data_IF_236349125105
#
_entry.id   IF_236349125105
#
_cell.length_a   1.000
_cell.length_b   1.000
_cell.length_c   1.000
_cell.angle_alpha   90.00
_cell.angle_beta   90.00
_cell.angle_gamma   90.00
#
_symmetry.space_group_name_H-M   'P 1'
#
loop_
_entity.id
_entity.type
_entity.pdbx_description
1 polymer ?
#
# COMPACT_ATOMS: atom_id res chain seq x y z
N UNK A 1 -3.60 -4.96 2.99
CA UNK A 1 -3.66 -6.42 4.06
C UNK A 1 -4.71 -7.37 3.72
N UNK A 2 -5.75 -6.95 2.87
CA UNK A 2 -6.39 -8.12 2.53
C UNK A 2 -6.04 -8.95 1.12
N UNK A 3 -5.42 -8.88 0.54
CA UNK A 3 -4.53 -9.91 -0.54
C UNK A 3 -3.23 -9.87 0.21
N UNK A 4 -2.70 -10.29 0.70
CA UNK A 4 -1.81 -10.42 1.59
C UNK A 4 -1.52 -12.03 1.60
N UNK A 5 -2.67 -12.43 2.81
CA UNK A 5 -2.63 -13.97 2.86
C UNK A 5 -2.88 -14.73 2.00
N UNK A 6 -3.92 -14.35 0.89
CA UNK A 6 -4.29 -14.89 -0.24
C UNK A 6 -2.60 -15.31 -1.10
N UNK A 7 -2.34 -13.96 -0.95
CA UNK A 7 -0.66 -14.20 -1.76
C UNK A 7 0.50 -14.95 -1.11
N UNK A 8 0.26 -15.04 0.17
CA UNK A 8 1.26 -15.97 0.80
C UNK A 8 1.04 -17.29 1.20
N UNK A 9 -0.78 -17.29 0.98
CA UNK A 9 -0.76 -19.10 0.60
C UNK A 9 -0.60 -19.66 -1.03
N UNK A 10 -0.50 -18.96 -1.71
CA UNK A 10 0.02 -19.44 -3.53
C UNK A 10 1.48 -19.60 -3.61
N UNK A 11 1.90 -18.47 -2.67
CA UNK A 11 3.55 -18.94 -2.35
C UNK A 11 4.07 -19.78 -1.71
N UNK A 12 3.23 -20.33 -0.55
CA UNK A 12 3.48 -21.42 0.42
C UNK A 12 3.16 -22.72 -0.84
N UNK A 13 1.93 -22.91 -1.27
CA UNK A 13 1.52 -23.50 -2.59
C UNK A 13 2.78 -24.12 -3.55
N UNK A 14 3.17 -22.90 -4.29
CA UNK A 14 4.37 -23.07 -5.12
C UNK A 14 5.32 -23.83 -4.52
N UNK A 15 5.76 -23.17 -3.42
CA UNK A 15 7.13 -24.20 -2.62
C UNK A 15 6.98 -25.48 -2.34
N UNK A 16 5.93 -26.01 -2.20
CA UNK A 16 5.34 -27.62 -2.03
C UNK A 16 5.27 -27.86 -3.47
N UNK A 17 5.76 -27.43 -4.49
CA UNK A 17 5.76 -28.22 -5.89
C UNK A 17 4.94 -29.32 -6.17
N UNK A 18 3.35 -28.37 -5.28
CA UNK A 18 1.97 -29.45 -5.75
C UNK A 18 1.76 -28.94 -7.50
N UNK A 19 1.71 -30.40 -7.88
CA UNK A 19 1.00 -30.23 -9.46
C UNK A 19 -0.39 -29.64 -9.26
N UNK A 20 -0.70 -28.55 -10.51
CA UNK A 20 -1.97 -28.08 -10.55
C UNK A 20 -3.49 -28.73 -10.01
N UNK A 21 -3.19 -30.31 -10.28
CA UNK A 21 -4.23 -31.04 -10.41
C UNK A 21 -4.31 -31.75 -9.33
N UNK A 22 -3.16 -31.78 -8.14
CA UNK A 22 -3.68 -32.00 -6.79
C UNK A 22 -4.01 -31.16 -5.55
N UNK A 23 -4.72 -31.90 -4.69
CA UNK A 23 -5.67 -30.88 -3.51
C UNK A 23 -4.55 -30.22 -3.35
N UNK A 24 -5.12 -28.93 -2.61
CA UNK A 24 -4.10 -27.93 -1.77
C UNK A 24 -3.64 -28.82 -0.41
N UNK A 25 -2.57 -28.32 0.42
CA UNK A 25 -2.40 -29.16 1.50
C UNK A 25 -3.76 -28.17 2.70
N UNK A 26 -3.83 -29.12 3.43
CA UNK A 26 -4.49 -27.92 4.52
C UNK A 26 -4.52 -26.60 5.22
N UNK A 27 -3.14 -26.15 5.50
CA UNK A 27 -2.66 -24.96 5.81
C UNK A 27 -2.91 -23.86 4.91
N UNK A 28 -2.60 -23.98 3.32
CA UNK A 28 -3.01 -23.41 2.62
C UNK A 28 -4.74 -22.79 2.28
N UNK A 29 -5.42 -24.01 2.32
CA UNK A 29 -6.50 -24.65 1.94
C UNK A 29 -7.38 -23.80 3.31
N UNK A 30 -7.06 -24.02 4.52
CA UNK A 30 -7.36 -23.36 5.69
C UNK A 30 -7.04 -21.31 5.82
N UNK A 31 -6.29 -20.71 5.21
CA UNK A 31 -5.84 -19.85 4.75
C UNK A 31 -6.63 -18.99 3.69
N UNK A 32 -6.93 -19.98 2.73
CA UNK A 32 -8.20 -19.22 1.58
C UNK A 32 -9.43 -19.07 2.06
N UNK A 33 -9.52 -20.33 2.66
CA UNK A 33 -11.43 -20.50 3.71
C UNK A 33 -11.28 -19.22 4.50
N UNK A 34 -10.12 -18.80 5.67
CA UNK A 34 -10.27 -17.81 6.24
C UNK A 34 -10.15 -16.53 5.55
N UNK A 35 -9.47 -16.17 4.22
CA UNK A 35 -9.74 -15.05 3.52
C UNK A 35 -11.03 -15.01 3.26
N UNK A 36 -11.41 -15.61 2.43
CA UNK A 36 -12.68 -15.89 1.87
C UNK A 36 -13.93 -15.39 2.67
N UNK A 37 -13.78 -15.86 4.09
CA UNK A 37 -14.74 -15.72 5.12
C UNK A 37 -14.31 -13.72 5.32
N UNK A 38 -13.42 -13.35 5.43
CA UNK A 38 -12.64 -11.87 5.82
C UNK A 38 -13.15 -11.16 4.58
N UNK A 39 -13.12 -11.58 3.42
CA UNK A 39 -13.68 -10.99 2.25
C UNK A 39 -15.32 -10.62 2.14
N UNK A 40 -16.26 -11.78 3.02
CA UNK A 40 -17.61 -11.05 2.58
C UNK A 40 -18.31 -10.72 3.98
N UNK A 41 -16.73 -10.28 4.76
CA UNK A 41 -17.56 -9.36 6.01
C UNK A 41 -16.68 -7.70 5.41
N UNK A 42 -16.06 -7.82 4.40
CA UNK A 42 -15.99 -6.41 4.07
C UNK A 42 -17.00 -5.90 3.34
N UNK A 43 -17.37 -4.27 3.70
CA UNK A 43 -18.54 -3.77 2.95
C UNK A 43 -18.08 -3.10 1.92
N UNK A 44 -19.02 -2.15 1.18
CA UNK A 44 -18.69 -1.50 0.15
C UNK A 44 -17.34 -0.38 0.88
N UNK A 45 -16.58 -0.13 0.12
CA UNK A 45 -15.47 0.92 0.66
C UNK A 45 -15.51 2.07 -0.47
N UNK A 46 -15.77 3.50 0.04
CA UNK A 46 -15.81 4.40 -1.15
C UNK A 46 -14.92 4.87 -1.16
N UNK A 47 -14.35 5.23 -2.10
CA UNK A 47 -13.09 6.59 -2.03
C UNK A 47 -13.60 7.75 -2.94
N UNK A 48 -13.62 9.07 -2.82
CA UNK A 48 -14.00 10.20 -3.57
C UNK A 48 -12.58 10.24 -4.50
N UNK A 49 -12.94 10.23 -5.79
CA UNK A 49 -12.39 10.43 -6.95
C UNK A 49 -11.21 11.63 -6.90
N UNK A 50 -12.11 12.55 -6.24
CA UNK A 50 -11.44 13.98 -6.03
C UNK A 50 -10.49 13.91 -4.89
N UNK A 51 -9.36 14.17 -4.84
CA UNK A 51 -8.49 13.68 -3.84
C UNK A 51 -8.21 15.31 -2.99
N UNK A 52 -8.58 16.15 -3.80
CA UNK A 52 -8.72 17.52 -3.15
C UNK A 52 -9.92 18.10 -2.86
N UNK A 53 -9.86 17.81 -1.00
CA UNK A 53 -11.26 18.04 -0.54
C UNK A 53 -11.77 19.80 -0.02
N UNK A 54 -10.80 20.92 -0.55
CA UNK A 54 -11.07 21.96 -0.45
C UNK A 54 -11.23 22.81 -1.92
N UNK A 55 -11.47 23.93 -2.08
CA UNK A 55 -11.62 24.85 -3.14
C UNK A 55 -9.89 24.71 -3.64
N UNK A 56 -9.78 24.73 -4.88
CA UNK A 56 -8.14 25.24 -5.01
C UNK A 56 -7.40 26.37 -4.46
N UNK A 57 -8.01 27.33 -5.00
CA UNK A 57 -7.71 28.74 -4.39
C UNK A 57 -7.86 28.74 -2.65
N UNK A 58 -8.15 27.89 -1.82
CA UNK A 58 -8.15 28.07 -0.82
C UNK A 58 -6.82 26.89 0.07
N UNK A 59 -6.00 26.24 -1.06
CA UNK A 59 -5.21 25.65 -0.57
C UNK A 59 -3.67 26.59 -0.38
N UNK A 60 -3.38 26.06 1.17
CA UNK A 60 -2.08 26.90 1.74
C UNK A 60 -0.92 25.82 0.62
N UNK A 61 -0.81 24.67 1.56
CA UNK A 61 0.36 23.67 0.90
C UNK A 61 -0.40 22.41 0.53
N UNK A 62 0.51 21.52 -0.32
CA UNK A 62 -0.19 20.42 -0.45
C UNK A 62 1.46 19.43 -0.39
N UNK A 63 1.26 18.59 0.10
CA UNK A 63 2.49 17.70 0.43
C UNK A 63 1.88 16.20 0.26
N UNK A 64 3.24 15.41 -0.26
CA UNK A 64 3.20 13.79 -0.02
C UNK A 64 3.65 13.08 1.05
N UNK A 65 3.48 12.02 2.03
CA UNK A 65 3.38 11.71 3.26
C UNK A 65 3.20 10.16 2.66
N UNK A 66 4.20 9.52 3.30
CA UNK A 66 4.69 8.11 2.47
C UNK A 66 5.41 7.52 4.11
N UNK A 67 4.80 6.54 4.13
CA UNK A 67 4.86 5.23 5.24
C UNK A 67 5.10 3.87 4.63
N UNK A 68 5.95 3.31 5.02
CA UNK A 68 6.54 1.70 5.26
C UNK A 68 6.78 0.86 5.95
N UNK A 69 6.28 -0.32 6.04
CA UNK A 69 6.21 -1.31 7.19
C UNK A 69 6.64 -2.40 6.87
N UNK A 70 7.16 -3.28 7.25
CA UNK A 70 7.46 -4.82 7.06
C UNK A 70 7.23 -5.48 8.33
N UNK A 71 7.15 -7.01 7.99
CA UNK A 71 6.90 -8.22 8.70
C UNK A 71 7.65 -9.31 7.77
N UNK A 72 7.79 -10.41 8.78
CA UNK A 72 8.74 -11.73 8.18
C UNK A 72 7.72 -12.14 6.79
N UNK A 73 5.95 -11.98 6.71
CA UNK A 73 5.45 -12.21 5.70
C UNK A 73 5.35 -11.21 4.53
N UNK A 74 5.68 -10.21 4.62
CA UNK A 74 5.19 -9.21 3.89
C UNK A 74 5.38 -7.74 4.54
N UNK A 75 5.50 -7.11 3.58
CA UNK A 75 6.03 -5.52 3.35
C UNK A 75 5.20 -4.28 2.46
N UNK A 76 5.01 -3.52 2.64
CA UNK A 76 4.23 -2.50 2.18
C UNK A 76 4.44 -1.21 2.16
N UNK A 77 4.11 -0.29 1.22
CA UNK A 77 4.17 1.25 0.94
C UNK A 77 2.68 1.69 0.97
N UNK A 78 2.59 2.76 1.07
CA UNK A 78 1.11 3.70 1.26
C UNK A 78 1.60 5.12 1.25
N UNK A 79 1.09 5.99 0.32
CA UNK A 79 1.18 7.16 0.03
C UNK A 79 0.03 8.16 0.21
N UNK A 80 -0.16 9.23 0.59
CA UNK A 80 -1.04 10.04 1.04
C UNK A 80 -0.86 11.28 0.50
N UNK A 81 -1.93 12.21 -0.60
CA UNK A 81 -1.89 13.94 0.03
C UNK A 81 -2.44 14.22 1.23
N UNK A 82 -1.17 14.96 1.45
CA UNK A 82 -1.87 16.41 3.04
C UNK A 82 -1.97 17.21 2.07
N UNK A 83 -3.13 18.11 2.29
CA UNK A 83 -3.76 19.34 1.48
C UNK A 83 -3.78 20.34 3.06
N UNK A 84 -3.33 21.19 3.06
CA UNK A 84 -3.45 22.37 4.10
C UNK A 84 -4.05 23.54 3.62
N UNK A 85 -5.33 23.91 3.93
CA UNK A 85 -6.38 25.23 3.92
C UNK A 85 -6.14 25.85 5.05
N UNK A 86 -6.81 26.65 5.44
CA UNK A 86 -7.11 27.34 6.09
C UNK A 86 -7.57 27.60 7.31
N UNK A 87 -8.60 26.53 7.46
CA UNK A 87 -9.20 26.29 8.22
C UNK A 87 -9.40 24.52 8.59
N UNK A 88 -8.62 23.76 7.73
CA UNK A 88 -8.51 22.22 8.30
C UNK A 88 -7.16 22.18 7.44
N UNK A 89 -7.06 20.79 7.58
CA UNK A 89 -6.09 19.76 7.57
C UNK A 89 -6.85 18.37 6.68
N UNK A 90 -6.50 18.25 5.53
CA UNK A 90 -6.71 16.47 4.93
C UNK A 90 -5.62 15.85 4.57
N UNK A 91 -6.01 14.51 4.66
CA UNK A 91 -5.13 13.60 4.16
C UNK A 91 -6.11 12.30 2.98
N UNK A 92 -5.59 12.31 2.36
CA UNK A 92 -6.61 11.25 1.23
C UNK A 92 -5.43 10.46 1.05
N UNK A 93 -5.78 9.27 0.80
CA UNK A 93 -5.10 8.32 0.21
C UNK A 93 -4.63 8.25 -1.20
N UNK A 94 -3.33 7.85 -1.97
CA UNK A 94 -3.42 8.26 -3.43
C UNK A 94 -3.07 6.72 -4.02
N UNK A 95 -2.02 6.10 -2.90
CA UNK A 95 -1.77 4.52 -3.51
C UNK A 95 -1.12 3.93 -2.72
N UNK A 96 -1.19 2.67 -2.84
CA UNK A 96 -0.63 1.70 -2.10
C UNK A 96 -0.29 -0.02 -2.59
N UNK A 97 0.81 -0.31 -2.13
CA UNK A 97 1.24 -1.54 -2.40
C UNK A 97 1.66 -2.10 -1.15
N UNK A 98 1.54 -3.81 -1.79
CA UNK A 98 1.69 -4.62 -0.76
C UNK A 98 2.74 -5.68 -1.16
N UNK A 99 3.61 -6.32 -0.83
CA UNK A 99 4.42 -7.75 -1.22
C UNK A 99 3.98 -8.51 -0.50
N UNK A 100 4.20 -9.72 -0.47
CA UNK A 100 4.81 -10.93 -0.05
C UNK A 100 6.40 -10.94 0.15
N UNK A 101 7.07 -11.35 1.60
CA UNK A 101 8.17 -11.74 1.45
C UNK A 101 8.75 -12.38 0.55
N UNK A 102 9.97 -11.87 0.40
CA UNK A 102 10.84 -13.44 -0.60
C UNK A 102 10.39 -14.83 0.40
N UNK A 103 10.83 -15.95 -0.84
CA UNK A 103 10.86 -17.13 -0.46
C UNK A 103 11.87 -17.53 0.18
N UNK A 104 13.25 -17.02 -0.03
CA UNK A 104 14.66 -16.83 0.76
C UNK A 104 14.39 -15.98 2.27
N UNK A 105 14.76 -16.74 2.94
CA UNK A 105 14.27 -16.08 4.66
C UNK A 105 15.17 -14.63 4.71
N UNK A 106 14.59 -14.07 5.05
CA UNK A 106 15.19 -12.22 4.97
C UNK A 106 15.20 -12.15 6.40
N UNK A 107 15.68 -11.20 6.73
CA UNK A 107 15.70 -10.17 8.36
C UNK A 107 14.97 -9.35 8.40
N UNK A 108 14.81 -8.84 9.44
CA UNK A 108 13.17 -7.67 9.31
C UNK A 108 14.38 -6.36 9.11
N UNK A 109 15.33 -6.03 8.88
CA UNK A 109 15.56 -4.77 8.26
C UNK A 109 15.45 -5.03 7.07
N UNK A 110 16.20 -6.10 6.88
CA UNK A 110 16.11 -6.06 5.21
C UNK A 110 14.71 -5.86 4.31
N UNK A 111 13.61 -6.53 5.19
CA UNK A 111 12.43 -6.30 4.87
C UNK A 111 11.67 -4.70 5.26
N UNK A 112 12.45 -4.02 5.90
CA UNK A 112 11.70 -3.03 6.11
C UNK A 112 12.32 -2.07 5.17
N UNK A 113 13.80 -2.65 4.70
CA UNK A 113 14.50 -1.70 3.11
C UNK A 113 13.60 -1.92 2.02
N UNK A 114 13.37 -3.12 2.09
CA UNK A 114 11.96 -3.43 0.69
C UNK A 114 11.18 -2.54 0.90
N UNK A 115 10.82 -2.87 1.75
CA UNK A 115 9.32 -2.00 1.92
C UNK A 115 9.66 -0.21 1.62
N UNK A 116 10.92 0.58 2.28
CA UNK A 116 11.19 1.59 1.74
C UNK A 116 11.39 1.80 0.41
N UNK A 117 12.27 0.89 -0.11
CA UNK A 117 13.03 0.78 -1.48
C UNK A 117 10.96 0.85 -2.26
N UNK A 118 9.80 0.34 -1.83
CA UNK A 118 8.66 0.08 -2.73
C UNK A 118 8.13 1.48 -2.41
N UNK A 119 8.17 2.10 -1.22
CA UNK A 119 7.96 3.95 -0.89
C UNK A 119 8.13 4.62 -1.75
N UNK A 120 9.64 3.86 -2.30
CA UNK A 120 10.51 5.29 -2.96
C UNK A 120 9.52 5.38 -4.59
N UNK A 121 9.82 3.93 -5.06
CA UNK A 121 8.99 3.64 -6.27
C UNK A 121 7.90 4.09 -6.39
N UNK A 122 6.52 4.52 -5.09
CA UNK A 122 5.41 4.75 -5.59
C UNK A 122 5.65 6.30 -5.46
N UNK A 123 6.35 6.50 -4.41
CA UNK A 123 6.42 8.33 -4.58
C UNK A 123 6.54 8.86 -5.95
N UNK A 124 8.04 8.52 -6.64
CA UNK A 124 8.21 9.24 -7.78
C UNK A 124 7.04 9.43 -8.81
N UNK A 125 6.45 8.30 -8.91
CA UNK A 125 5.50 8.41 -10.36
C UNK A 125 4.27 9.24 -9.62
N UNK A 126 3.86 9.68 -8.63
CA UNK A 126 2.74 10.55 -8.19
C UNK A 126 3.57 11.59 -7.77
N UNK A 127 4.57 11.96 -7.52
CA UNK A 127 5.10 13.27 -7.20
C UNK A 127 5.16 14.15 -9.19
N UNK A 128 5.36 13.09 -10.01
CA UNK A 128 5.73 13.95 -11.19
C UNK A 128 4.66 14.12 -11.86
N UNK A 129 3.39 13.37 -11.40
CA UNK A 129 2.19 13.58 -12.20
C UNK A 129 1.65 14.43 -10.85
N UNK A 130 1.85 14.84 -9.79
CA UNK A 130 1.29 16.11 -9.01
C UNK A 130 1.75 17.29 -9.37
N UNK A 131 3.12 17.07 -9.41
CA UNK A 131 4.24 18.55 -10.15
C UNK A 131 3.65 19.35 -11.61
N UNK A 132 3.20 17.97 -12.40
CA UNK A 132 2.17 18.66 -13.22
C UNK A 132 0.89 19.49 -13.30
N UNK A 133 0.23 19.33 -12.12
CA UNK A 133 -1.17 19.51 -11.44
C UNK A 133 -0.92 20.77 -10.48
N UNK A 134 0.13 21.05 -9.70
CA UNK A 134 0.12 21.31 -8.42
C UNK A 134 1.93 21.85 -8.65
N UNK A 135 1.97 22.99 -8.12
CA UNK A 135 3.12 23.62 -7.61
C UNK A 135 3.76 22.95 -6.53
N UNK A 136 4.31 22.04 -6.55
CA UNK A 136 4.85 21.14 -5.54
C UNK A 136 6.32 21.58 -4.83
N UNK A 137 6.61 22.92 -5.25
CA UNK A 137 7.96 23.28 -4.69
C UNK A 137 8.04 23.32 -3.09
N UNK A 138 8.93 23.14 -2.69
CA UNK A 138 9.26 23.41 -1.23
C UNK A 138 9.03 25.04 -0.59
N UNK A 139 8.10 25.53 -0.35
CA UNK A 139 7.95 26.52 0.16
C UNK A 139 9.26 26.40 1.24
N UNK A 140 10.32 26.98 0.60
CA UNK A 140 11.41 27.25 2.05
C UNK A 140 11.22 28.71 2.73
N UNK A 141 10.34 28.34 3.46
CA UNK A 141 10.08 29.42 4.09
C UNK A 141 10.82 29.28 5.74
N UNK A 142 11.93 30.68 5.98
CA UNK A 142 12.46 30.55 7.18
C UNK A 142 11.58 30.73 8.49
#
# INVERSE_FOLDING_TARGET
>A
PMVVPLKHAFQTACRSNISWDCNLPDECLNLVKSWLKNLSEVGTIEFPRYCFSCERNSIKSVSLVGFADASEIAFGGVVYVRIESPNAIHANLLVSKSRVAPTKPQTIPRLELLGCLLLANLVAPVQSALSSVIDLSPNAQH
#
